data_IF_771635312055
#
_entry.id   IF_771635312055
#
_cell.length_a   1.000
_cell.length_b   1.000
_cell.length_c   1.000
_cell.angle_alpha   90.00
_cell.angle_beta   90.00
_cell.angle_gamma   90.00
#
_symmetry.space_group_name_H-M   'P 1'
#
loop_
_entity.id
_entity.type
_entity.pdbx_description
1 polymer ?
#
# COMPACT_ATOMS: atom_id res chain seq x y z
N UNK A 1 -3.74 3.12 0.97
CA UNK A 1 -2.30 3.97 0.91
C UNK A 1 -2.05 3.61 -0.36
N UNK A 2 -1.96 2.80 -0.95
CA UNK A 2 -1.37 2.40 -2.73
C UNK A 2 -2.58 2.49 -3.79
N UNK A 3 -3.97 2.59 -3.08
CA UNK A 3 -4.98 2.82 -4.17
C UNK A 3 -4.99 3.60 -5.31
N UNK A 4 -4.72 4.98 -4.57
CA UNK A 4 -4.93 6.29 -5.44
C UNK A 4 -3.72 5.49 -6.76
N UNK A 5 -2.46 5.42 -6.29
CA UNK A 5 -1.30 5.69 -6.74
C UNK A 5 -1.66 4.14 -8.00
N UNK A 6 -2.08 3.30 -7.44
CA UNK A 6 -2.38 2.13 -8.63
C UNK A 6 -3.26 2.15 -9.76
N UNK A 7 -4.68 3.07 -9.38
CA UNK A 7 -5.30 3.22 -10.16
C UNK A 7 -4.55 4.13 -11.41
N UNK A 8 -3.46 5.06 -11.05
CA UNK A 8 -2.62 5.90 -12.20
C UNK A 8 -1.93 5.06 -13.11
N UNK A 9 -1.25 3.99 -12.50
CA UNK A 9 -0.38 2.78 -12.96
C UNK A 9 -1.31 2.16 -14.03
N UNK A 10 -2.04 1.70 -14.03
CA UNK A 10 -3.18 1.04 -14.24
C UNK A 10 -3.82 1.67 -15.42
N UNK A 11 -3.70 3.27 -15.70
CA UNK A 11 -4.10 3.81 -16.62
C UNK A 11 -3.19 3.93 -17.66
N UNK A 12 -1.87 4.10 -17.00
CA UNK A 12 -0.63 3.98 -18.30
C UNK A 12 -0.11 2.62 -18.40
N UNK A 13 -0.27 1.56 -17.88
CA UNK A 13 0.13 0.06 -18.36
C UNK A 13 -0.46 -0.24 -19.60
N UNK A 14 0.29 -1.08 -19.96
CA UNK A 14 0.19 -1.21 -21.81
C UNK A 14 0.14 -2.97 -21.73
N UNK A 15 0.80 -4.01 -20.68
CA UNK A 15 0.84 -4.77 -20.93
C UNK A 15 -0.30 -5.67 -20.49
N UNK A 16 -0.89 -6.74 -21.01
CA UNK A 16 -2.36 -7.47 -19.63
C UNK A 16 -1.97 -7.84 -18.89
N UNK A 17 -0.35 -8.44 -18.49
CA UNK A 17 0.23 -9.23 -17.14
C UNK A 17 -0.25 -8.01 -16.06
N UNK A 18 0.85 -6.95 -16.44
CA UNK A 18 0.60 -5.56 -15.77
C UNK A 18 -0.49 -5.12 -15.45
N UNK A 19 -1.13 -4.83 -16.51
CA UNK A 19 -2.71 -4.42 -15.64
C UNK A 19 -3.18 -5.71 -14.61
N UNK A 20 -3.55 -6.88 -14.91
CA UNK A 20 -4.20 -8.06 -14.26
C UNK A 20 -3.66 -7.48 -12.75
N UNK A 21 -2.34 -8.06 -12.62
CA UNK A 21 -1.67 -7.55 -11.58
C UNK A 21 -1.89 -6.54 -11.02
N UNK A 22 -1.97 -5.22 -11.40
CA UNK A 22 -2.01 -3.91 -10.88
C UNK A 22 -3.45 -3.84 -10.19
N UNK A 23 -4.31 -4.52 -11.54
CA UNK A 23 -5.39 -4.21 -10.72
C UNK A 23 -6.15 -5.16 -9.40
N UNK A 24 -5.71 -6.53 -9.24
CA UNK A 24 -5.72 -7.67 -8.30
C UNK A 24 -5.22 -6.84 -6.91
N UNK A 25 -4.14 -5.91 -7.16
CA UNK A 25 -3.49 -5.24 -6.40
C UNK A 25 -3.97 -4.09 -5.59
N UNK A 26 -5.02 -3.53 -6.70
CA UNK A 26 -5.74 -2.57 -6.76
C UNK A 26 -6.74 -2.46 -5.64
N UNK A 27 -7.81 -3.99 -6.08
CA UNK A 27 -8.96 -4.56 -5.31
C UNK A 27 -8.02 -5.11 -4.07
N UNK A 28 -7.25 -5.28 -3.92
CA UNK A 28 -6.46 -5.43 -2.49
C UNK A 28 -6.44 -4.61 -1.56
N UNK A 29 -5.89 -3.42 -1.56
CA UNK A 29 -5.73 -2.02 -0.87
C UNK A 29 -7.11 -1.59 -0.79
N UNK A 30 -8.25 -1.38 -1.66
CA UNK A 30 -9.48 -0.96 -2.01
C UNK A 30 -10.22 -1.56 -0.21
N UNK A 31 -9.76 -3.26 -0.08
CA UNK A 31 -11.04 -3.59 0.55
C UNK A 31 -10.17 -3.50 1.64
N UNK A 32 -8.44 -3.82 2.50
CA UNK A 32 -7.97 -3.46 3.05
C UNK A 32 -7.80 -1.86 3.85
N UNK A 33 -8.15 -1.03 2.72
CA UNK A 33 -8.64 0.40 3.35
C UNK A 33 -10.14 0.72 3.97
N UNK A 34 -10.95 -0.28 3.00
CA UNK A 34 -12.17 -0.20 4.04
C UNK A 34 -12.52 -0.53 5.00
N UNK A 35 -11.75 -1.98 5.48
CA UNK A 35 -11.66 -2.55 6.43
C UNK A 35 -11.06 -1.89 8.08
N UNK A 36 -9.97 -1.09 7.18
CA UNK A 36 -9.02 -0.73 8.24
C UNK A 36 -9.94 1.09 8.85
N UNK A 37 -10.45 1.19 7.77
CA UNK A 37 -11.69 2.56 8.24
C UNK A 37 -12.49 2.32 8.99
N UNK A 38 -13.12 1.17 8.88
CA UNK A 38 -14.44 0.19 9.58
C UNK A 38 -13.77 -0.02 10.89
N UNK A 39 -12.40 -0.29 11.28
CA UNK A 39 -12.07 -0.97 12.58
C UNK A 39 -12.02 0.20 13.35
N UNK A 40 -11.03 1.35 12.56
CA UNK A 40 -11.01 2.19 13.41
C UNK A 40 -12.20 3.66 13.36
N UNK A 41 -13.02 3.57 12.97
CA UNK A 41 -14.78 3.38 13.30
C UNK A 41 -14.89 3.64 14.48
N UNK A 42 -15.02 1.77 14.64
CA UNK A 42 -15.14 0.89 15.93
C UNK A 42 -14.91 1.10 16.81
N UNK A 43 -13.53 1.40 16.95
CA UNK A 43 -13.10 1.97 18.19
C UNK A 43 -13.82 3.60 19.00
N UNK A 44 -13.63 4.31 17.73
CA UNK A 44 -14.25 5.55 18.46
C UNK A 44 -13.41 7.07 17.89
N UNK A 45 -13.70 7.82 17.76
CA UNK A 45 -12.55 8.91 17.50
C UNK A 45 -11.80 9.55 18.40
N UNK A 46 -11.85 8.98 19.85
CA UNK A 46 -10.91 9.23 20.94
C UNK A 46 -9.85 8.41 21.12
N UNK A 47 -9.88 7.23 20.73
CA UNK A 47 -8.57 6.63 20.45
C UNK A 47 -7.64 7.06 19.87
N UNK A 48 -6.18 7.32 20.80
CA UNK A 48 -5.29 8.58 20.34
C UNK A 48 -3.73 7.48 18.83
N UNK A 49 -4.39 6.24 19.14
CA UNK A 49 -3.69 5.39 18.81
C UNK A 49 -4.23 5.36 16.77
N UNK A 50 -5.76 5.44 16.60
CA UNK A 50 -6.47 5.64 15.61
C UNK A 50 -6.00 6.62 14.55
N UNK A 51 -5.83 7.77 15.46
CA UNK A 51 -5.64 8.94 14.53
C UNK A 51 -4.23 8.80 14.06
N UNK A 52 -3.04 8.16 14.92
CA UNK A 52 -1.82 7.98 14.46
C UNK A 52 -1.68 6.98 13.14
N UNK A 53 -2.80 6.14 13.27
CA UNK A 53 -2.68 5.36 11.96
C UNK A 53 -3.42 6.11 10.91
N UNK A 54 -4.04 6.47 11.27
CA UNK A 54 -5.03 7.35 9.70
C UNK A 54 -3.26 8.19 9.32
N UNK A 55 -3.00 8.87 10.05
CA UNK A 55 -2.26 10.01 9.77
C UNK A 55 -1.07 9.59 9.33
N UNK A 56 -0.45 8.18 9.51
CA UNK A 56 0.52 7.18 8.85
C UNK A 56 0.21 6.78 7.55
N UNK A 57 -1.05 6.59 7.64
CA UNK A 57 -1.46 6.17 5.83
C UNK A 57 -1.31 7.52 5.24
N UNK A 58 -2.41 8.50 5.57
CA UNK A 58 -2.31 9.80 4.50
C UNK A 58 -0.69 10.92 4.21
N UNK A 59 0.22 10.57 5.50
CA UNK A 59 1.14 11.03 5.06
C UNK A 59 2.02 9.95 3.80
N UNK A 60 2.25 8.83 4.00
CA UNK A 60 2.60 7.69 2.89
C UNK A 60 1.86 7.97 1.58
N UNK A 61 1.06 8.00 1.44
CA UNK A 61 0.40 8.30 0.56
C UNK A 61 0.97 9.67 0.01
N UNK A 62 1.01 10.44 0.31
CA UNK A 62 0.76 12.29 -0.08
C UNK A 62 3.18 11.72 -0.45
N UNK A 63 3.54 11.10 -0.04
CA UNK A 63 5.07 10.79 -0.87
C UNK A 63 4.83 10.01 -1.87
N UNK A 64 3.83 9.15 -2.43
CA UNK A 64 3.70 8.68 -3.86
C UNK A 64 3.75 9.64 -4.42
N UNK A 65 4.50 9.74 -5.22
CA UNK A 65 4.06 10.75 -6.73
C UNK A 65 4.49 9.83 -7.68
N UNK A 66 3.28 9.69 -8.37
CA UNK A 66 3.33 9.24 -9.66
C UNK A 66 3.78 10.18 -10.88
N UNK A 67 4.60 9.81 -11.63
CA UNK A 67 5.27 10.23 -12.29
C UNK A 67 4.81 9.87 -14.05
N UNK A 68 4.61 10.42 -14.69
CA UNK A 68 4.41 10.03 -15.93
C UNK A 68 5.40 9.43 -16.41
N UNK A 69 4.96 7.76 -16.77
CA UNK A 69 6.19 6.30 -16.91
C UNK A 69 5.95 6.58 -18.39
N UNK A 70 6.98 6.26 -19.24
CA UNK A 70 7.48 6.11 -20.21
C UNK A 70 7.60 4.48 -20.72
N UNK A 71 7.36 3.36 -20.23
CA UNK A 71 7.39 1.77 -20.05
C UNK A 71 6.27 1.06 -19.06
N UNK A 72 6.29 0.15 -19.02
CA UNK A 72 5.16 -0.96 -18.41
C UNK A 72 6.86 -1.11 -17.26
N UNK A 73 8.05 -1.33 -17.85
CA UNK A 73 9.18 -1.25 -16.98
C UNK A 73 9.80 -0.14 -15.34
N UNK A 74 9.31 1.11 -16.33
CA UNK A 74 8.97 1.92 -15.55
C UNK A 74 7.74 2.14 -14.10
N UNK A 75 6.01 1.65 -14.67
CA UNK A 75 5.65 1.43 -13.89
C UNK A 75 5.65 0.27 -13.18
N UNK A 76 6.55 -0.70 -13.42
CA UNK A 76 6.42 -1.78 -12.38
C UNK A 76 8.05 -1.00 -11.37
N UNK A 77 9.01 -0.42 -11.47
CA UNK A 77 9.53 0.16 -10.88
C UNK A 77 9.05 1.09 -9.42
N UNK A 78 8.28 2.04 -10.12
CA UNK A 78 7.37 3.25 -9.58
C UNK A 78 6.60 2.08 -8.75
N UNK A 79 5.76 1.26 -8.72
CA UNK A 79 4.52 -0.13 -8.35
C UNK A 79 6.27 -0.16 -7.00
N UNK A 80 7.18 -1.19 -7.10
CA UNK A 80 7.53 -1.71 -5.97
C UNK A 80 8.36 -0.32 -5.20
N UNK A 81 8.49 0.42 -5.56
CA UNK A 81 8.86 1.56 -4.65
C UNK A 81 7.93 2.26 -3.59
N UNK A 82 6.81 2.55 -4.34
CA UNK A 82 5.18 2.49 -3.52
C UNK A 82 5.36 1.81 -2.64
N UNK A 83 5.41 -0.11 -2.48
CA UNK A 83 5.14 -0.84 -1.69
C UNK A 83 6.56 -0.53 -1.13
N UNK A 84 7.91 -0.60 -0.94
CA UNK A 84 8.63 -0.42 -0.17
C UNK A 84 8.32 1.08 0.91
N UNK A 85 7.83 1.97 0.69
CA UNK A 85 7.52 3.11 0.95
C UNK A 85 6.48 3.12 2.32
N UNK A 86 5.71 2.10 1.48
CA UNK A 86 4.09 1.52 2.33
C UNK A 86 4.83 0.60 3.60
N UNK A 87 5.58 -0.15 3.02
CA UNK A 87 6.61 -1.33 4.21
C UNK A 87 7.34 -0.31 5.22
N UNK A 88 7.76 0.71 4.91
CA UNK A 88 8.75 1.76 5.99
C UNK A 88 8.16 2.48 6.69
N UNK A 89 7.19 3.16 6.41
CA UNK A 89 6.16 3.70 6.71
C UNK A 89 5.54 2.78 8.01
N UNK A 90 5.02 1.46 7.78
CA UNK A 90 4.93 0.50 8.80
C UNK A 90 5.18 0.71 9.96
N UNK A 91 6.74 -0.10 9.33
CA UNK A 91 7.69 0.37 10.50
C UNK A 91 7.84 0.90 11.16
N UNK A 92 8.07 2.04 10.68
CA UNK A 92 8.42 3.24 11.18
C UNK A 92 6.99 3.46 12.31
N UNK A 93 6.09 3.66 12.02
CA UNK A 93 4.93 3.66 13.29
C UNK A 93 5.22 2.83 14.07
N UNK A 94 4.80 1.39 14.03
CA UNK A 94 5.62 0.62 14.68
C UNK A 94 6.95 0.95 16.42
N UNK A 95 7.99 1.61 15.43
CA UNK A 95 8.87 1.46 16.03
C UNK A 95 8.61 3.03 16.82
N UNK A 96 7.50 3.92 16.52
CA UNK A 96 7.94 5.18 16.91
C UNK A 96 6.27 5.36 18.08
N UNK A 97 5.31 4.47 17.89
CA UNK A 97 4.54 4.32 18.98
C UNK A 97 4.44 3.06 19.71
N UNK A 98 5.42 2.77 20.29
CA UNK A 98 5.39 1.73 21.28
C UNK A 98 4.95 2.03 22.96
N UNK A 99 4.33 1.55 23.64
CA UNK A 99 3.48 0.18 22.87
C UNK A 99 2.55 0.06 22.25
N UNK A 100 2.59 -0.64 20.99
CA UNK A 100 1.18 -0.43 19.61
C UNK A 100 -0.21 -1.25 20.18
N UNK A 101 -0.78 -0.85 20.47
CA UNK A 101 -2.01 -2.31 20.99
C UNK A 101 -2.35 -2.95 20.15
N UNK A 102 -2.25 -4.23 20.55
CA UNK A 102 -2.53 -5.35 20.01
C UNK A 102 -3.15 -5.51 18.88
N UNK A 103 -4.60 -5.04 19.02
CA UNK A 103 -5.57 -5.25 17.70
C UNK A 103 -4.89 -4.05 16.59
N UNK A 104 -5.15 -3.24 16.98
CA UNK A 104 -4.09 -1.99 15.33
C UNK A 104 -2.61 -3.19 15.00
N UNK A 105 -1.60 -3.58 15.89
CA UNK A 105 -0.21 -3.89 15.36
C UNK A 105 -1.15 -5.15 14.40
N UNK A 106 -2.07 -6.20 14.99
CA UNK A 106 -2.38 -6.80 14.17
C UNK A 106 -3.08 -6.84 12.19
N UNK A 107 -3.27 -4.95 12.90
CA UNK A 107 -3.77 -4.30 11.32
C UNK A 107 -2.73 -4.32 10.58
N UNK A 108 -1.97 -3.84 11.26
CA UNK A 108 -0.77 -3.03 10.59
C UNK A 108 0.17 -4.56 9.82
N UNK A 109 0.03 -5.49 10.35
CA UNK A 109 1.06 -6.53 10.10
C UNK A 109 0.00 -7.11 8.70
N UNK A 110 -1.67 -7.05 8.57
CA UNK A 110 -1.66 -7.66 7.56
C UNK A 110 -1.66 -6.80 6.46
N UNK A 111 -1.53 -5.14 6.20
CA UNK A 111 -0.75 -4.13 5.51
C UNK A 111 0.19 -4.90 5.09
N UNK A 112 1.05 -4.84 6.03
CA UNK A 112 2.23 -5.33 5.31
C UNK A 112 2.81 -6.16 5.29
N UNK A 113 1.88 -7.50 5.14
CA UNK A 113 1.78 -8.99 3.84
C UNK A 113 1.16 -8.48 3.10
N UNK A 114 0.49 -7.45 2.75
CA UNK A 114 -0.45 -7.57 1.18
C UNK A 114 1.27 -6.67 0.69
N UNK A 115 1.38 -5.51 1.11
CA UNK A 115 2.44 -4.84 0.74
C UNK A 115 3.74 -6.02 0.42
N UNK A 116 3.99 -6.79 0.96
CA UNK A 116 5.05 -8.19 0.46
C UNK A 116 4.73 -8.90 -0.77
N UNK A 117 3.44 -9.09 -0.65
CA UNK A 117 2.79 -10.21 -1.53
C UNK A 117 2.52 -9.65 -2.87
N UNK A 118 2.45 -8.01 -3.11
CA UNK A 118 2.10 -7.20 -4.11
C UNK A 118 3.39 -7.29 -4.73
N UNK A 119 4.63 -7.08 -4.00
CA UNK A 119 6.21 -7.36 -3.97
C UNK A 119 6.65 -7.99 -4.60
N UNK A 120 6.29 -9.38 -4.53
CA UNK A 120 6.39 -10.61 -4.83
C UNK A 120 5.84 -10.99 -6.13
N UNK A 121 4.90 -10.18 -6.41
CA UNK A 121 3.94 -10.37 -7.69
C UNK A 121 4.54 -10.04 -8.64
N UNK A 122 4.83 -8.50 -8.77
CA UNK A 122 5.60 -7.18 -9.37
C UNK A 122 6.96 -7.92 -9.62
N UNK A 123 7.75 -8.24 -8.92
CA UNK A 123 9.12 -8.87 -8.84
C UNK A 123 9.15 -10.22 -10.11
N UNK A 124 8.04 -10.93 -9.61
CA UNK A 124 8.53 -12.12 -10.52
C UNK A 124 7.93 -11.77 -11.96
N UNK A 125 7.06 -10.35 -12.30
CA UNK A 125 6.54 -9.82 -13.44
C UNK A 125 7.87 -9.54 -14.01
N UNK A 126 8.87 -8.41 -13.37
CA UNK A 126 9.79 -7.95 -13.43
C UNK A 126 10.80 -9.07 -14.15
N UNK A 127 10.92 -10.11 -13.62
CA UNK A 127 12.14 -11.45 -13.67
C UNK A 127 12.13 -11.88 -15.18
N UNK A 128 10.64 -12.03 -15.16
CA UNK A 128 9.78 -12.89 -16.31
C UNK A 128 9.92 -11.71 -17.57
N UNK A 129 10.28 -10.49 -17.34
CA UNK A 129 10.25 -9.63 -18.79
C UNK A 129 9.09 -9.61 -19.41
N UNK A 130 8.20 -8.61 -19.02
CA UNK A 130 6.93 -8.32 -19.40
C UNK A 130 6.57 -8.81 -21.00
#
# INVERSE_FOLDING_TARGET
MGAAAFREYLVQAQSEKLRETLNRSLQRFEKHETELTSRINAYGADAPDCAGVMAMLSQAAEKIKVMMADSDEDILNQSLRAMDMGLKACHDFIEKHRPVPEEMLFVIHELQQDYKEVVRELTELKLNAL
#
